data_IF_195724038130
#
_entry.id   IF_195724038130
#
_cell.length_a   1.000
_cell.length_b   1.000
_cell.length_c   1.000
_cell.angle_alpha   90.00
_cell.angle_beta   90.00
_cell.angle_gamma   90.00
#
_symmetry.space_group_name_H-M   'P 1'
#
loop_
_entity.id
_entity.type
_entity.pdbx_description
1 polymer ?
#
# COMPACT_ATOMS: atom_id res chain seq x y z
N UNK A 1 -16.55 -33.83 -46.19
CA UNK A 1 -16.11 -34.08 -46.93
C UNK A 1 -14.06 -34.28 -47.27
N UNK A 2 -13.45 -35.04 -47.53
CA UNK A 2 -12.12 -34.85 -47.50
C UNK A 2 -11.17 -34.96 -48.62
N UNK A 3 -9.79 -34.34 -48.18
CA UNK A 3 -9.06 -34.90 -49.49
C UNK A 3 -8.20 -35.46 -49.25
N UNK A 4 -7.73 -36.32 -50.14
CA UNK A 4 -6.83 -37.86 -49.72
C UNK A 4 -5.29 -37.75 -50.65
N UNK A 5 -4.63 -37.48 -50.09
CA UNK A 5 -3.42 -37.70 -50.71
C UNK A 5 -2.81 -39.55 -50.86
N UNK A 6 -2.55 -39.68 -52.05
CA UNK A 6 -1.91 -41.13 -51.52
C UNK A 6 -0.21 -40.77 -51.97
N UNK A 7 0.30 -41.43 -51.67
CA UNK A 7 1.80 -41.32 -51.34
C UNK A 7 2.21 -43.04 -51.32
N UNK A 8 3.64 -43.34 -51.55
CA UNK A 8 3.78 -45.10 -51.70
C UNK A 8 3.35 -44.91 -50.16
N UNK A 9 3.26 -46.15 -50.15
CA UNK A 9 2.89 -47.10 -48.87
C UNK A 9 2.05 -46.35 -47.64
N UNK A 10 1.51 -44.89 -47.82
CA UNK A 10 0.29 -44.85 -47.06
C UNK A 10 -0.57 -43.56 -47.76
N UNK A 11 -2.06 -43.78 -47.57
CA UNK A 11 -2.88 -42.67 -48.03
C UNK A 11 -3.47 -42.25 -46.84
N UNK A 12 -2.67 -40.48 -46.70
CA UNK A 12 -3.28 -39.54 -45.91
C UNK A 12 -4.30 -38.77 -46.30
N UNK A 13 -5.61 -38.98 -45.53
CA UNK A 13 -6.86 -37.76 -45.67
C UNK A 13 -6.68 -36.75 -44.58
N UNK A 14 -7.35 -35.24 -45.14
CA UNK A 14 -7.21 -34.19 -44.37
C UNK A 14 -8.93 -33.81 -44.85
N UNK A 15 -9.41 -33.38 -43.74
CA UNK A 15 -10.87 -32.74 -44.18
C UNK A 15 -10.42 -31.24 -44.88
N UNK A 16 -11.87 -31.11 -45.80
CA UNK A 16 -12.01 -29.85 -46.24
C UNK A 16 -12.23 -28.90 -45.38
N UNK A 17 -12.15 -27.33 -46.07
CA UNK A 17 -12.50 -26.47 -45.07
C UNK A 17 -13.86 -26.21 -44.91
N UNK A 18 -14.04 -25.65 -43.66
CA UNK A 18 -15.20 -26.12 -43.10
C UNK A 18 -15.83 -27.49 -42.55
N UNK A 19 -14.66 -28.59 -42.32
CA UNK A 19 -15.19 -30.22 -41.82
C UNK A 19 -14.06 -30.20 -41.00
N UNK A 20 -14.65 -31.05 -40.05
CA UNK A 20 -13.58 -31.45 -39.07
C UNK A 20 -13.80 -33.27 -38.74
N UNK A 21 -12.79 -33.81 -38.26
CA UNK A 21 -12.48 -35.10 -38.11
C UNK A 21 -11.17 -35.61 -38.19
N UNK A 22 -11.18 -37.17 -38.52
CA UNK A 22 -9.92 -37.50 -38.83
C UNK A 22 -9.33 -37.82 -40.11
N UNK A 23 -10.06 -37.37 -40.50
CA UNK A 23 -9.36 -37.23 -42.41
C UNK A 23 -10.16 -38.51 -43.41
N UNK A 24 -11.02 -39.66 -42.36
CA UNK A 24 -11.70 -39.94 -43.09
C UNK A 24 -13.16 -40.07 -43.08
N UNK A 25 -13.48 -39.25 -41.65
CA UNK A 25 -14.84 -39.79 -41.09
C UNK A 25 -14.98 -37.68 -40.74
N UNK A 26 -15.46 -36.69 -41.61
CA UNK A 26 -14.86 -35.44 -41.80
C UNK A 26 -16.88 -34.94 -41.83
N UNK A 27 -16.91 -34.43 -40.36
CA UNK A 27 -18.18 -33.85 -40.10
C UNK A 27 -18.24 -32.46 -40.20
N UNK A 28 -19.36 -31.71 -41.23
CA UNK A 28 -19.37 -30.39 -40.89
C UNK A 28 -18.86 -29.29 -39.88
N UNK A 29 -17.93 -28.81 -39.73
CA UNK A 29 -17.56 -27.91 -38.34
C UNK A 29 -19.37 -27.17 -38.14
N UNK A 30 -20.48 -27.66 -37.24
CA UNK A 30 -21.02 -26.81 -36.48
C UNK A 30 -20.94 -25.03 -36.65
N UNK A 31 -21.01 -24.31 -37.20
CA UNK A 31 -21.27 -23.03 -37.21
C UNK A 31 -21.43 -22.31 -35.45
N UNK A 32 -20.59 -22.53 -34.65
CA UNK A 32 -21.37 -22.11 -33.51
C UNK A 32 -21.89 -20.81 -33.65
N UNK A 33 -22.93 -20.93 -33.47
CA UNK A 33 -24.29 -19.46 -33.60
C UNK A 33 -24.22 -18.83 -32.40
N UNK A 34 -23.17 -19.33 -31.28
CA UNK A 34 -23.15 -19.33 -30.18
C UNK A 34 -22.32 -17.54 -30.02
N UNK A 35 -22.22 -16.06 -29.75
CA UNK A 35 -21.35 -15.26 -30.45
C UNK A 35 -21.58 -14.76 -28.97
N UNK A 36 -21.64 -15.73 -27.75
CA UNK A 36 -21.82 -15.13 -26.32
C UNK A 36 -20.93 -15.49 -25.36
N UNK A 37 -20.74 -15.42 -24.04
CA UNK A 37 -19.49 -16.26 -23.46
C UNK A 37 -20.61 -17.27 -23.13
N UNK A 38 -19.96 -18.36 -24.39
CA UNK A 38 -20.99 -19.92 -23.38
C UNK A 38 -20.14 -20.33 -22.03
N UNK A 39 -20.92 -21.65 -21.35
CA UNK A 39 -20.23 -22.01 -20.59
C UNK A 39 -18.93 -22.48 -20.70
N UNK A 40 -18.50 -22.85 -22.04
CA UNK A 40 -17.20 -23.70 -22.70
C UNK A 40 -16.40 -21.88 -22.62
N UNK A 41 -16.71 -20.81 -23.33
CA UNK A 41 -15.51 -19.46 -22.96
C UNK A 41 -15.30 -19.03 -21.62
N UNK A 42 -16.43 -19.21 -20.89
CA UNK A 42 -16.51 -18.71 -19.47
C UNK A 42 -15.51 -20.07 -18.79
N UNK A 43 -15.28 -21.47 -19.02
CA UNK A 43 -14.57 -22.04 -18.71
C UNK A 43 -12.69 -22.06 -18.96
N UNK A 44 -12.54 -21.76 -19.94
CA UNK A 44 -11.69 -21.56 -20.59
C UNK A 44 -11.00 -20.21 -20.53
N UNK A 45 -11.98 -19.18 -20.18
CA UNK A 45 -11.20 -18.01 -19.83
C UNK A 45 -10.50 -18.06 -18.55
N UNK A 46 -11.85 -18.27 -16.98
CA UNK A 46 -11.47 -18.77 -15.79
C UNK A 46 -9.96 -19.35 -15.83
N UNK A 47 -9.83 -21.10 -16.78
CA UNK A 47 -8.47 -21.59 -16.70
C UNK A 47 -7.31 -20.31 -16.69
N UNK A 48 -7.44 -19.48 -17.36
CA UNK A 48 -6.30 -18.70 -17.23
C UNK A 48 -6.36 -17.36 -16.26
N UNK A 49 -7.53 -17.40 -15.25
CA UNK A 49 -8.02 -16.36 -14.83
C UNK A 49 -8.45 -15.43 -15.12
N UNK A 50 -8.85 -14.89 -16.14
CA UNK A 50 -9.71 -14.42 -17.14
C UNK A 50 -11.38 -13.81 -17.00
N UNK A 51 -11.69 -12.44 -16.94
CA UNK A 51 -13.10 -12.53 -17.17
C UNK A 51 -13.62 -12.85 -18.60
N UNK A 52 -14.54 -12.98 -18.92
CA UNK A 52 -15.29 -13.15 -20.24
C UNK A 52 -16.00 -11.97 -20.76
N UNK A 53 -15.61 -11.62 -22.00
CA UNK A 53 -15.96 -10.70 -22.76
C UNK A 53 -16.33 -10.80 -24.03
N UNK A 54 -17.94 -9.98 -24.80
CA UNK A 54 -18.06 -10.63 -25.80
C UNK A 54 -17.79 -9.25 -26.66
N UNK A 55 -17.00 -8.51 -27.93
CA UNK A 55 -16.05 -7.69 -28.27
C UNK A 55 -18.07 -6.99 -29.35
N UNK A 56 -17.50 -6.05 -29.98
CA UNK A 56 -18.40 -4.89 -30.75
C UNK A 56 -18.40 -5.88 -32.05
N UNK A 57 -17.70 -6.92 -32.41
CA UNK A 57 -18.48 -8.08 -33.45
C UNK A 57 -19.05 -9.17 -32.79
N UNK A 58 -19.58 -9.07 -31.62
CA UNK A 58 -20.04 -10.20 -30.99
C UNK A 58 -19.15 -11.32 -31.08
N UNK A 59 -18.01 -11.34 -30.78
CA UNK A 59 -16.85 -12.37 -30.41
C UNK A 59 -16.69 -12.44 -29.05
N UNK A 60 -17.01 -13.62 -28.56
CA UNK A 60 -16.55 -13.95 -27.38
C UNK A 60 -14.47 -14.29 -26.81
N UNK A 61 -13.96 -13.07 -25.49
CA UNK A 61 -12.80 -12.68 -25.91
C UNK A 61 -12.42 -13.01 -24.12
N UNK A 62 -11.40 -13.32 -23.62
CA UNK A 62 -10.69 -13.34 -22.33
C UNK A 62 -10.19 -11.74 -21.89
N UNK A 63 -11.00 -11.20 -21.56
CA UNK A 63 -10.47 -10.15 -20.82
C UNK A 63 -9.99 -9.88 -19.85
N UNK A 64 -9.72 -8.72 -18.74
CA UNK A 64 -9.07 -8.50 -17.63
C UNK A 64 -9.24 -9.59 -16.35
N UNK A 65 -8.06 -9.47 -15.48
CA UNK A 65 -7.99 -10.45 -14.50
C UNK A 65 -9.29 -10.65 -13.73
N UNK A 66 -9.50 -11.73 -13.50
CA UNK A 66 -10.92 -12.19 -12.13
C UNK A 66 -10.37 -11.58 -11.08
N UNK A 67 -11.07 -11.24 -10.12
CA UNK A 67 -11.13 -10.60 -8.64
C UNK A 67 -10.05 -11.28 -8.21
N UNK A 68 -9.11 -10.84 -7.06
CA UNK A 68 -7.79 -11.39 -6.25
C UNK A 68 -6.88 -11.84 -7.65
N UNK A 69 -6.99 -11.53 -8.61
CA UNK A 69 -5.40 -11.61 -9.38
C UNK A 69 -5.32 -10.53 -9.99
N UNK A 70 -4.20 -10.30 -10.41
CA UNK A 70 -3.34 -9.22 -11.29
C UNK A 70 -2.52 -9.53 -12.24
N UNK A 71 -2.99 -8.44 -13.69
CA UNK A 71 -2.21 -8.55 -14.55
C UNK A 71 -0.65 -8.73 -14.28
N UNK A 72 0.59 -9.35 -14.35
CA UNK A 72 1.83 -9.25 -14.37
C UNK A 72 2.71 -10.53 -15.53
N UNK A 73 3.18 -9.30 -16.55
CA UNK A 73 4.00 -9.63 -17.76
C UNK A 73 2.97 -10.69 -18.19
N UNK A 74 1.68 -10.44 -18.96
CA UNK A 74 0.97 -10.85 -19.52
C UNK A 74 -0.17 -12.27 -18.78
N UNK A 75 0.24 -12.24 -18.11
CA UNK A 75 -0.36 -13.41 -17.03
C UNK A 75 -0.99 -13.24 -15.82
N UNK A 76 -2.55 -13.77 -15.25
CA UNK A 76 -3.08 -13.15 -14.49
C UNK A 76 -2.43 -14.04 -13.03
N UNK A 77 -1.95 -13.48 -12.38
CA UNK A 77 -1.32 -13.99 -10.89
C UNK A 77 -1.93 -13.81 -9.61
N UNK A 78 -2.23 -14.48 -8.98
CA UNK A 78 -3.55 -14.03 -7.50
C UNK A 78 -2.63 -13.35 -6.87
N UNK A 79 -3.80 -12.26 -6.13
CA UNK A 79 -3.11 -11.65 -5.50
C UNK A 79 -2.84 -11.92 -4.11
N UNK A 80 -1.16 -12.45 -3.69
CA UNK A 80 -0.89 -12.33 -2.35
C UNK A 80 -2.15 -11.70 -1.28
N UNK A 81 -2.83 -13.11 -0.46
CA UNK A 81 -4.00 -12.76 0.57
C UNK A 81 -3.43 -11.97 1.52
N UNK A 82 -2.14 -11.14 1.78
CA UNK A 82 -2.14 -9.79 2.25
C UNK A 82 -0.89 -9.04 1.65
N UNK A 83 -1.40 -7.78 0.98
CA UNK A 83 -0.31 -7.10 0.39
C UNK A 83 0.88 -6.83 1.26
N UNK A 84 1.50 -5.96 0.83
CA UNK A 84 2.73 -5.34 1.61
C UNK A 84 2.44 -5.22 3.20
N UNK A 85 1.21 -4.93 3.83
CA UNK A 85 0.65 -3.73 4.85
C UNK A 85 0.58 -4.66 5.70
N UNK A 86 -0.09 -6.03 5.32
CA UNK A 86 -0.11 -7.59 6.13
C UNK A 86 1.07 -8.18 6.75
N UNK A 87 2.51 -8.09 5.91
CA UNK A 87 3.28 -8.86 6.32
C UNK A 87 4.53 -7.65 7.42
N UNK A 88 4.43 -7.62 8.12
CA UNK A 88 5.20 -6.78 9.34
C UNK A 88 6.60 -7.15 8.79
N UNK A 89 7.12 -7.88 8.11
CA UNK A 89 8.36 -7.92 7.45
C UNK A 89 8.30 -6.95 6.76
N UNK A 90 7.37 -6.79 5.57
CA UNK A 90 7.62 -6.44 4.81
C UNK A 90 6.88 -4.67 4.75
N UNK A 91 6.20 -4.92 5.45
CA UNK A 91 5.24 -3.40 5.95
C UNK A 91 6.83 -2.47 6.38
N UNK A 92 6.98 -1.02 5.92
CA UNK A 92 8.38 0.00 6.27
C UNK A 92 7.92 1.12 6.84
N UNK A 93 6.12 1.07 7.14
CA UNK A 93 5.66 2.12 7.30
C UNK A 93 5.92 2.84 8.81
N UNK A 94 5.87 4.16 9.18
CA UNK A 94 6.09 4.78 10.69
C UNK A 94 4.90 4.07 11.29
N UNK A 95 5.20 3.52 12.11
CA UNK A 95 4.21 2.90 13.46
C UNK A 95 3.63 4.06 13.77
N UNK A 96 3.37 5.50 13.42
CA UNK A 96 2.06 6.80 13.71
C UNK A 96 1.53 6.87 12.09
N UNK A 97 1.92 5.88 11.44
CA UNK A 97 1.64 5.88 9.62
C UNK A 97 0.07 4.90 9.76
N UNK A 98 -0.48 4.57 8.82
CA UNK A 98 -1.55 3.81 7.60
C UNK A 98 -0.60 3.45 6.73
N UNK A 99 -0.84 2.32 6.55
CA UNK A 99 -0.10 1.35 5.67
C UNK A 99 -1.32 0.91 4.89
N UNK A 100 -1.61 1.75 2.87
CA UNK A 100 -2.20 0.81 1.84
C UNK A 100 -1.67 0.52 1.45
N UNK A 101 -2.06 -0.69 0.62
CA UNK A 101 -1.85 -1.24 -0.13
C UNK A 101 -2.76 -1.27 -1.49
N UNK A 102 -1.30 -0.67 -2.99
CA UNK A 102 -2.66 0.17 -3.90
C UNK A 102 -2.03 -1.33 -5.12
N UNK A 103 -0.89 -1.93 -4.99
CA UNK A 103 -0.85 -2.74 -6.35
C UNK A 103 -0.22 -4.05 -5.41
N UNK A 104 0.19 -5.30 -5.82
CA UNK A 104 0.80 -6.78 -5.33
C UNK A 104 1.94 -6.20 -5.62
N UNK A 105 2.78 -5.57 -4.08
CA UNK A 105 4.42 -5.80 -3.82
C UNK A 105 4.62 -4.20 -3.96
N UNK A 106 3.39 -3.51 -3.78
CA UNK A 106 3.25 -2.13 -3.70
C UNK A 106 2.60 -1.52 -2.80
N UNK A 107 2.47 -0.63 -1.54
CA UNK A 107 1.93 0.24 -1.27
C UNK A 107 2.18 1.70 -0.75
N UNK A 108 0.98 2.32 -0.26
CA UNK A 108 1.67 3.76 0.44
C UNK A 108 1.63 3.89 1.61
N UNK A 109 2.49 4.63 2.71
CA UNK A 109 2.26 5.06 3.95
C UNK A 109 1.51 6.30 4.34
N UNK A 110 0.87 6.40 4.86
CA UNK A 110 0.87 8.17 5.51
C UNK A 110 0.44 8.28 6.88
N UNK A 111 0.46 9.39 7.47
CA UNK A 111 0.46 9.58 8.60
C UNK A 111 -0.72 10.12 8.93
N UNK A 112 -0.71 9.40 10.01
CA UNK A 112 -2.23 9.37 11.34
C UNK A 112 -2.46 10.60 11.73
N UNK A 113 -3.66 11.30 11.90
CA UNK A 113 -4.36 12.06 11.68
C UNK A 113 -3.28 12.51 13.45
N UNK A 114 -2.85 13.99 13.23
CA UNK A 114 -1.89 14.75 14.09
C UNK A 114 -0.67 14.84 14.19
N UNK A 115 0.21 13.72 13.50
CA UNK A 115 1.40 13.66 12.90
C UNK A 115 1.30 14.20 10.95
N UNK A 116 2.89 14.25 10.84
CA UNK A 116 3.59 15.09 9.84
C UNK A 116 4.35 14.60 9.18
N UNK A 117 4.72 13.95 8.19
CA UNK A 117 5.93 13.72 7.72
C UNK A 117 5.27 12.80 6.22
N UNK A 118 6.39 11.98 5.87
CA UNK A 118 6.11 11.36 4.59
C UNK A 118 5.39 9.76 4.48
N UNK A 119 4.57 9.80 5.55
CA UNK A 119 4.24 8.32 6.18
C UNK A 119 5.84 7.27 5.93
N UNK A 120 6.63 7.72 6.03
CA UNK A 120 7.92 6.39 6.43
C UNK A 120 8.91 6.92 7.84
N UNK A 121 8.24 8.31 8.05
CA UNK A 121 8.90 9.18 9.11
C UNK A 121 7.49 9.69 9.29
N UNK A 122 6.56 9.69 10.51
CA UNK A 122 5.67 10.70 11.33
C UNK A 122 6.18 11.10 12.55
N UNK A 123 6.55 12.13 12.10
CA UNK A 123 6.74 13.16 13.46
C UNK A 123 4.96 13.48 13.83
N UNK A 124 5.16 13.64 15.47
CA UNK A 124 4.49 13.94 16.22
C UNK A 124 4.35 15.37 16.13
N UNK A 125 2.75 15.74 16.62
CA UNK A 125 2.83 17.59 16.66
C UNK A 125 3.57 17.84 17.54
N UNK A 126 4.50 18.81 16.93
CA UNK A 126 5.53 19.59 17.80
C UNK A 126 5.60 21.27 17.54
N UNK A 127 6.45 21.81 18.82
CA UNK A 127 6.88 23.27 18.58
C UNK A 127 6.92 23.91 17.47
N UNK A 128 7.73 22.89 16.58
CA UNK A 128 7.92 23.71 14.96
C UNK A 128 6.59 23.70 14.36
N UNK A 129 5.52 23.15 14.47
CA UNK A 129 4.30 22.79 13.73
C UNK A 129 3.57 23.94 14.22
N UNK A 130 3.60 23.89 15.69
CA UNK A 130 2.44 25.23 15.90
C UNK A 130 3.12 25.35 17.56
N UNK A 131 3.50 26.50 17.72
CA UNK A 131 4.29 27.08 18.71
C UNK A 131 3.56 27.29 20.32
N UNK A 132 2.19 27.05 19.89
CA UNK A 132 1.23 27.16 21.02
C UNK A 132 1.34 25.74 21.62
N UNK A 133 2.17 24.68 21.42
CA UNK A 133 2.29 23.05 21.99
C UNK A 133 3.19 23.60 23.03
N UNK A 134 4.36 24.89 23.23
CA UNK A 134 4.93 24.86 24.62
C UNK A 134 4.11 25.98 25.47
N UNK A 135 4.78 25.48 26.65
CA UNK A 135 4.15 26.64 27.45
C UNK A 135 4.87 27.95 27.46
N UNK A 136 4.59 29.17 27.82
CA UNK A 136 4.60 30.52 27.65
C UNK A 136 5.82 30.35 28.37
N UNK A 137 6.19 30.22 28.79
CA UNK A 137 8.04 29.64 30.05
C UNK A 137 8.53 28.88 29.02
N UNK A 138 8.42 28.00 27.86
CA UNK A 138 9.21 27.26 27.29
C UNK A 138 9.66 27.72 25.91
N UNK A 139 10.66 27.16 25.66
CA UNK A 139 11.16 27.54 24.33
C UNK A 139 10.90 26.29 23.28
N UNK A 140 10.98 26.16 22.09
CA UNK A 140 10.91 24.68 20.96
C UNK A 140 12.32 24.58 20.93
N UNK A 141 12.84 23.35 20.92
CA UNK A 141 13.98 22.99 20.86
C UNK A 141 14.48 22.72 19.13
N UNK A 142 15.49 22.46 19.04
CA UNK A 142 16.09 21.96 17.37
C UNK A 142 15.15 20.66 16.94
N UNK A 143 15.15 19.74 17.72
CA UNK A 143 14.49 18.11 18.17
C UNK A 143 12.95 18.19 17.71
N UNK A 144 12.51 19.65 18.07
CA UNK A 144 10.78 19.53 18.00
C UNK A 144 10.01 19.42 19.57
N UNK A 145 11.27 19.44 20.78
CA UNK A 145 10.21 19.30 21.93
C UNK A 145 10.01 20.80 22.68
N UNK A 146 9.48 20.73 23.66
CA UNK A 146 9.59 22.40 24.28
C UNK A 146 10.32 21.70 25.26
N UNK A 147 10.81 22.97 25.72
CA UNK A 147 12.45 22.86 27.11
C UNK A 147 12.10 24.71 27.89
N UNK A 148 11.63 24.37 29.29
CA UNK A 148 11.69 25.11 29.60
C UNK A 148 12.63 26.18 29.62
N UNK A 149 12.27 27.66 29.75
CA UNK A 149 13.41 28.31 29.89
C UNK A 149 14.53 28.42 30.98
N UNK A 150 15.49 28.99 30.73
CA UNK A 150 16.81 29.38 31.98
C UNK A 150 15.31 30.11 33.54
N UNK A 151 15.69 29.19 34.58
CA UNK A 151 15.32 30.02 35.79
C UNK A 151 14.09 28.89 35.74
N UNK A 152 13.32 28.38 35.24
CA UNK A 152 12.13 27.53 34.88
C UNK A 152 12.42 26.38 35.31
N UNK A 153 11.85 25.07 35.56
CA UNK A 153 11.56 23.42 35.62
C UNK A 153 10.30 22.93 35.41
N UNK A 154 10.25 21.92 34.86
CA UNK A 154 8.74 20.98 34.38
C UNK A 154 9.37 20.11 32.68
N UNK A 155 7.99 20.20 32.38
CA UNK A 155 7.30 19.22 31.49
C UNK A 155 7.54 20.11 29.81
N UNK A 156 7.86 21.61 30.36
CA UNK A 156 8.09 22.15 28.76
C UNK A 156 6.87 22.74 27.91
N UNK A 157 5.53 21.75 27.92
CA UNK A 157 4.66 21.84 27.41
C UNK A 157 3.28 22.06 28.52
N UNK A 158 2.89 21.77 29.61
CA UNK A 158 2.02 22.55 30.81
C UNK A 158 2.54 23.19 32.03
N UNK A 159 4.14 22.92 31.96
CA UNK A 159 4.39 23.62 33.28
C UNK A 159 5.69 23.46 33.14
N UNK A 160 5.75 24.85 33.22
CA UNK A 160 7.52 25.69 33.86
C UNK A 160 6.80 26.28 34.49
N UNK A 161 7.51 26.12 35.90
CA UNK A 161 7.49 26.99 37.38
C UNK A 161 8.69 27.68 37.59
N UNK A 162 9.01 28.61 38.27
CA UNK A 162 10.12 29.08 38.46
C UNK A 162 10.93 28.13 39.70
N UNK A 163 12.23 28.07 39.16
CA UNK A 163 13.22 27.34 39.87
C UNK A 163 13.51 28.58 41.10
N UNK A 164 12.63 28.02 42.25
CA UNK A 164 12.89 28.62 43.61
C UNK A 164 14.16 28.19 44.62
N UNK A 165 15.65 28.57 43.78
CA UNK A 165 16.34 28.75 44.27
C UNK A 165 15.71 28.95 46.33
N UNK A 166 16.01 28.42 46.93
CA UNK A 166 16.01 29.01 48.49
C UNK A 166 17.65 29.65 48.74
N UNK A 167 17.43 30.87 47.97
CA UNK A 167 18.54 31.75 48.32
C UNK A 167 18.62 31.82 49.87
N UNK A 168 19.37 31.00 50.41
CA UNK A 168 19.96 31.29 51.66
C UNK A 168 20.49 32.41 51.89
N UNK A 169 19.31 32.88 52.78
CA UNK A 169 19.68 34.61 53.20
C UNK A 169 20.80 34.57 53.84
N UNK A 170 21.89 35.74 52.91
CA UNK A 170 22.72 36.01 53.50
C UNK A 170 21.92 37.37 54.15
N UNK A 171 21.31 37.35 55.40
CA UNK A 171 21.73 38.26 56.62
C UNK A 171 22.59 39.41 56.50
N UNK A 172 22.77 40.01 55.67
CA UNK A 172 23.15 41.41 55.85
C UNK A 172 22.86 42.46 57.33
N UNK A 173 23.38 41.28 58.63
CA UNK A 173 23.81 41.79 59.45
C UNK A 173 24.98 42.94 59.85
N UNK A 174 24.81 43.90 59.62
CA UNK A 174 25.78 45.43 60.09
C UNK A 174 26.33 44.79 61.62
N UNK A 175 27.55 45.56 61.19
CA UNK A 175 28.54 45.62 62.22
C UNK A 175 28.39 46.19 63.15
N UNK A 176 27.49 46.79 64.15
CA UNK A 176 27.66 47.35 64.87
C UNK A 176 28.70 47.74 66.20
N UNK A 177 30.00 48.34 66.01
CA UNK A 177 30.75 49.00 67.21
C UNK A 177 30.43 48.41 68.49
N UNK A 178 31.24 48.29 69.26
CA UNK A 178 31.13 48.49 70.69
C UNK A 178 32.05 48.59 71.09
N UNK A 179 32.21 50.24 71.74
CA UNK A 179 33.32 51.04 72.56
C UNK A 179 33.70 50.32 74.30
N UNK A 180 35.08 49.83 74.18
CA UNK A 180 35.38 49.53 75.39
C UNK A 180 35.86 50.73 75.83
N UNK A 181 35.90 51.51 76.66
CA UNK A 181 37.10 52.73 77.67
C UNK A 181 37.03 51.89 78.90
#
# INVERSE_FOLDING_TARGET
MAMCINQPGSCGCKCVHGFTGDGTQCNAMKRETDNTCTQEWQRLCKKENRTCHVDDEDVPQCGSCIEGHQLVNGTCHQIESGGVCSDPTKNNCDVNAECIDVRPGRHFCTCKVGYIGDGMRCDGPNCHLDARLCHANAECMADGNCKCRHGYEGDGIQNCTEITTTTTAFTSTTLSTLSIS
#
